data_IF_394523294165
#
_entry.id   IF_394523294165
#
_cell.length_a   1.000
_cell.length_b   1.000
_cell.length_c   1.000
_cell.angle_alpha   90.00
_cell.angle_beta   90.00
_cell.angle_gamma   90.00
#
_symmetry.space_group_name_H-M   'P 1'
#
loop_
_entity.id
_entity.type
_entity.pdbx_description
1 polymer ?
#
# COMPACT_ATOMS: atom_id res chain seq x y z
N UNK A 1 45.64 -30.62 18.11
CA UNK A 1 44.84 -29.21 18.37
C UNK A 1 44.61 -28.71 16.96
N UNK A 2 43.76 -28.77 16.96
CA UNK A 2 42.97 -27.81 15.28
C UNK A 2 41.53 -27.65 15.97
N UNK A 3 41.64 -26.50 16.32
CA UNK A 3 40.04 -25.82 16.28
C UNK A 3 39.49 -25.45 15.15
N UNK A 4 38.45 -26.32 14.66
CA UNK A 4 37.24 -25.24 13.21
C UNK A 4 36.46 -23.99 14.13
N UNK A 5 37.48 -23.12 13.88
CA UNK A 5 35.93 -22.28 14.61
C UNK A 5 34.67 -22.19 13.42
N UNK A 6 33.51 -22.78 14.22
CA UNK A 6 32.26 -21.95 13.02
C UNK A 6 31.51 -20.59 13.24
N UNK A 7 32.01 -19.97 12.49
CA UNK A 7 31.88 -18.45 12.62
C UNK A 7 30.13 -18.37 11.92
N UNK A 8 29.52 -18.63 12.44
CA UNK A 8 28.25 -18.29 12.35
C UNK A 8 27.58 -17.16 12.09
N UNK A 9 28.34 -16.56 10.97
CA UNK A 9 27.94 -14.65 10.27
C UNK A 9 26.20 -14.73 10.67
N UNK A 10 25.93 -14.72 11.68
CA UNK A 10 24.19 -14.14 11.67
C UNK A 10 23.92 -13.08 11.06
N UNK A 11 24.03 -12.69 9.98
CA UNK A 11 23.73 -11.62 8.99
C UNK A 11 22.79 -10.80 9.58
N UNK A 12 22.63 -10.10 10.69
CA UNK A 12 21.32 -8.88 11.80
C UNK A 12 21.26 -8.13 10.05
N UNK A 13 20.03 -8.67 9.42
CA UNK A 13 19.54 -7.90 8.59
C UNK A 13 19.00 -6.73 9.73
N UNK A 14 19.94 -5.59 9.76
CA UNK A 14 19.40 -4.25 10.26
C UNK A 14 18.62 -3.64 8.92
N UNK A 15 17.17 -4.09 9.56
CA UNK A 15 16.07 -3.27 8.61
C UNK A 15 16.02 -2.02 9.31
N UNK A 16 16.83 -0.95 8.86
CA UNK A 16 16.55 0.34 8.61
C UNK A 16 15.00 0.44 8.63
N UNK A 17 14.80 0.75 9.62
CA UNK A 17 13.64 1.57 9.61
C UNK A 17 13.64 3.07 8.64
N UNK A 18 13.64 2.71 7.55
CA UNK A 18 13.39 4.27 6.85
C UNK A 18 11.88 4.40 7.31
N UNK A 19 11.76 5.27 7.43
CA UNK A 19 10.56 6.13 7.69
C UNK A 19 9.26 5.97 6.71
N UNK A 20 8.81 5.44 7.14
CA UNK A 20 7.37 4.70 5.48
C UNK A 20 6.41 5.59 5.65
N UNK A 21 6.61 6.68 4.95
CA UNK A 21 5.40 7.60 4.74
C UNK A 21 5.34 8.53 5.64
N UNK A 22 6.37 8.52 7.07
CA UNK A 22 5.92 9.43 8.03
C UNK A 22 5.21 10.65 7.77
N UNK A 23 6.16 11.19 6.53
CA UNK A 23 5.72 12.88 6.60
C UNK A 23 4.30 13.21 5.93
N UNK A 24 4.26 11.98 5.12
CA UNK A 24 2.39 11.48 4.86
C UNK A 24 1.06 11.21 6.15
N UNK A 25 1.94 10.71 6.66
CA UNK A 25 0.72 10.92 8.02
C UNK A 25 0.56 11.73 8.76
N UNK A 26 1.68 12.14 9.02
CA UNK A 26 1.64 13.67 9.59
C UNK A 26 1.06 14.73 9.16
N UNK A 27 0.43 14.31 7.73
CA UNK A 27 -0.75 15.24 6.50
C UNK A 27 -1.55 14.98 7.31
N UNK A 28 -1.70 13.73 7.34
CA UNK A 28 -3.01 13.14 7.00
C UNK A 28 -3.85 13.55 8.09
N UNK A 29 -2.71 13.30 9.51
CA UNK A 29 -3.20 13.56 10.95
C UNK A 29 -3.89 15.13 11.08
N UNK A 30 -3.18 15.58 10.49
CA UNK A 30 -3.08 17.64 10.72
C UNK A 30 -4.81 17.65 9.79
N UNK A 31 -5.33 17.40 8.57
CA UNK A 31 -6.03 16.67 7.59
C UNK A 31 -7.48 17.08 9.14
N UNK A 32 -7.14 15.05 9.55
CA UNK A 32 -7.75 14.75 10.24
C UNK A 32 -8.42 15.67 11.90
N UNK A 33 -7.35 16.42 12.24
CA UNK A 33 -7.47 17.27 13.34
C UNK A 33 -7.91 18.52 13.06
N UNK A 34 -7.80 18.77 12.01
CA UNK A 34 -8.78 20.05 11.35
C UNK A 34 -10.19 19.68 10.76
N UNK A 35 -10.74 18.83 10.41
CA UNK A 35 -11.52 19.01 10.51
C UNK A 35 -12.60 18.44 11.17
N UNK A 36 -12.00 18.03 12.50
CA UNK A 36 -12.45 17.50 13.56
C UNK A 36 -12.79 18.72 14.50
N UNK A 37 -11.84 19.58 14.45
CA UNK A 37 -11.93 21.17 14.93
C UNK A 37 -12.99 21.82 14.23
N UNK A 38 -13.10 21.60 12.77
CA UNK A 38 -14.45 22.52 12.35
C UNK A 38 -15.64 21.67 12.50
N UNK A 39 -15.63 20.58 13.10
CA UNK A 39 -17.05 19.77 13.49
C UNK A 39 -17.33 20.37 14.63
N UNK A 40 -16.42 20.56 16.14
CA UNK A 40 -16.52 20.88 16.33
C UNK A 40 -16.97 22.61 16.97
N UNK A 41 -16.13 23.70 16.36
CA UNK A 41 -16.92 24.88 15.93
C UNK A 41 -18.50 25.24 15.31
N UNK A 42 -18.66 23.89 14.46
CA UNK A 42 -20.29 24.21 13.46
C UNK A 42 -21.20 23.71 15.08
N UNK A 43 -20.52 22.48 15.89
CA UNK A 43 -21.70 22.06 17.22
C UNK A 43 -21.69 23.62 18.11
N UNK A 44 -20.36 24.05 18.21
CA UNK A 44 -21.00 25.73 19.01
C UNK A 44 -21.46 26.68 18.68
N UNK A 45 -21.30 26.88 17.24
CA UNK A 45 -21.98 28.09 16.20
C UNK A 45 -23.46 27.48 16.27
N UNK A 46 -23.89 26.25 16.36
CA UNK A 46 -25.45 26.04 16.81
C UNK A 46 -26.12 25.97 17.96
N UNK A 47 -25.05 26.27 19.14
CA UNK A 47 -25.39 27.27 20.73
C UNK A 47 -25.57 28.26 20.24
N UNK A 48 -25.03 29.18 19.78
CA UNK A 48 -24.80 30.29 19.46
C UNK A 48 -26.32 30.93 18.71
N UNK A 49 -25.99 30.16 17.44
CA UNK A 49 -27.57 30.39 17.07
C UNK A 49 -28.78 30.12 17.86
N UNK A 50 -28.61 29.27 18.74
CA UNK A 50 -29.74 28.92 19.71
C UNK A 50 -30.03 30.40 20.54
N UNK A 51 -29.27 30.94 21.42
CA UNK A 51 -28.72 31.40 22.20
C UNK A 51 -29.63 32.81 21.51
N UNK A 52 -28.43 33.30 20.04
CA UNK A 52 -29.35 34.37 19.26
C UNK A 52 -30.86 34.66 19.40
N UNK A 53 -31.56 33.23 18.78
CA UNK A 53 -32.70 33.23 18.72
C UNK A 53 -33.84 33.10 19.94
N UNK A 54 -33.40 33.27 20.71
CA UNK A 54 -33.67 32.73 22.06
C UNK A 54 -33.70 34.35 22.95
N UNK A 55 -33.45 35.49 22.31
CA UNK A 55 -33.57 36.51 22.71
C UNK A 55 -33.95 37.80 21.80
N UNK A 56 -35.02 38.53 22.16
CA UNK A 56 -35.39 39.66 21.17
C UNK A 56 -34.05 40.67 20.82
N UNK A 57 -33.25 40.84 21.69
CA UNK A 57 -32.19 41.60 21.71
C UNK A 57 -30.92 40.46 22.23
N UNK A 58 -30.30 40.03 21.65
CA UNK A 58 -29.33 38.90 21.52
C UNK A 58 -27.64 39.48 22.00
N UNK A 59 -27.22 39.47 23.35
CA UNK A 59 -26.21 39.91 23.69
C UNK A 59 -25.11 40.03 22.09
N UNK A 60 -24.51 41.29 22.45
CA UNK A 60 -23.22 41.82 21.00
C UNK A 60 -22.05 40.57 21.19
N UNK A 61 -21.90 40.54 22.30
CA UNK A 61 -20.54 39.49 22.47
C UNK A 61 -20.99 37.96 21.98
N UNK A 62 -21.99 37.22 21.58
CA UNK A 62 -22.54 36.33 21.42
C UNK A 62 -22.85 36.15 19.59
N UNK A 63 -22.69 37.28 19.52
CA UNK A 63 -22.57 37.59 18.08
C UNK A 63 -21.38 37.97 17.60
N UNK A 64 -20.40 38.33 18.66
CA UNK A 64 -19.01 38.59 17.93
C UNK A 64 -18.44 36.86 18.03
N UNK A 65 -19.10 36.49 19.00
CA UNK A 65 -17.93 34.71 19.25
C UNK A 65 -18.75 33.96 17.76
N UNK A 66 -20.03 34.03 17.22
CA UNK A 66 -20.40 33.71 16.32
C UNK A 66 -19.80 33.94 14.91
N UNK A 67 -19.47 35.07 14.95
CA UNK A 67 -18.21 36.06 13.79
C UNK A 67 -16.92 35.33 13.71
N UNK A 68 -16.73 35.17 14.90
CA UNK A 68 -14.76 34.45 15.03
C UNK A 68 -15.18 32.77 14.70
N UNK A 69 -16.44 32.02 15.31
CA UNK A 69 -16.33 30.65 14.72
C UNK A 69 -16.28 30.65 13.25
N UNK A 70 -17.29 31.74 12.20
CA UNK A 70 -17.56 31.53 10.88
C UNK A 70 -15.79 31.79 10.01
N UNK A 71 -15.35 32.93 10.90
CA UNK A 71 -13.65 32.96 10.22
C UNK A 71 -12.94 31.97 10.52
N UNK A 72 -12.73 31.11 11.80
CA UNK A 72 -12.29 30.05 11.76
C UNK A 72 -12.65 29.15 11.10
N UNK A 73 -13.54 28.11 10.82
CA UNK A 73 -14.18 27.41 10.26
C UNK A 73 -13.44 27.57 8.68
N UNK A 74 -13.74 28.81 7.99
CA UNK A 74 -13.32 29.32 7.03
C UNK A 74 -11.76 29.13 6.83
N UNK A 75 -11.27 29.81 8.08
CA UNK A 75 -9.94 29.65 7.69
C UNK A 75 -9.36 27.71 7.60
N UNK A 76 -9.69 27.41 8.66
CA UNK A 76 -9.61 26.05 8.98
C UNK A 76 -10.19 25.08 7.27
N UNK A 77 -11.30 25.41 7.01
CA UNK A 77 -11.28 24.56 6.10
C UNK A 77 -10.69 24.83 4.53
N UNK A 78 -10.46 26.35 4.30
CA UNK A 78 -9.16 26.80 3.48
C UNK A 78 -8.00 25.88 3.53
N UNK A 79 -7.45 25.79 4.78
CA UNK A 79 -6.43 24.73 5.15
C UNK A 79 -6.65 23.94 4.56
N UNK A 80 -7.38 22.83 4.81
CA UNK A 80 -7.63 21.27 4.68
C UNK A 80 -7.67 21.42 2.84
N UNK A 81 -8.47 22.35 2.47
CA UNK A 81 -8.83 22.70 0.99
C UNK A 81 -7.16 22.38 0.22
N UNK A 82 -6.49 23.11 0.65
CA UNK A 82 -5.02 23.65 -0.24
C UNK A 82 -4.70 22.16 0.45
N UNK A 83 -4.40 21.55 1.27
CA UNK A 83 -3.71 20.27 1.64
C UNK A 83 -4.48 18.93 1.10
N UNK A 84 -5.65 18.89 0.77
CA UNK A 84 -6.33 17.70 -0.41
C UNK A 84 -5.80 17.98 -1.73
N UNK A 85 -6.27 19.25 -2.00
CA UNK A 85 -5.25 19.38 -3.03
C UNK A 85 -4.34 19.17 -3.28
N UNK A 86 -3.10 19.14 -2.46
CA UNK A 86 -2.19 18.96 -2.67
C UNK A 86 -1.41 17.61 -2.71
N UNK A 87 -2.24 16.38 -2.24
CA UNK A 87 -2.11 15.27 -1.88
C UNK A 87 -2.53 14.87 -3.53
N UNK A 88 -4.00 15.13 -3.67
CA UNK A 88 -4.59 14.77 -5.12
C UNK A 88 -3.42 15.18 -6.70
N UNK A 89 -2.55 16.49 -6.39
CA UNK A 89 -1.68 16.64 -7.10
C UNK A 89 -0.89 15.44 -6.92
N UNK A 90 0.20 14.99 -5.98
CA UNK A 90 1.10 14.32 -5.95
C UNK A 90 0.42 12.92 -6.22
N UNK A 91 -0.55 12.37 -6.09
CA UNK A 91 -1.32 11.39 -6.69
C UNK A 91 -1.48 11.06 -7.92
N UNK A 92 -1.73 12.31 -8.81
CA UNK A 92 -2.06 12.42 -10.16
C UNK A 92 -0.23 12.42 -11.09
N UNK A 93 0.73 13.40 -10.39
CA UNK A 93 2.18 12.93 -11.09
C UNK A 93 2.54 11.65 -10.82
N UNK A 94 2.25 10.75 -9.51
CA UNK A 94 2.46 9.54 -9.32
C UNK A 94 1.88 8.43 -10.57
N UNK A 95 0.72 9.21 -10.71
CA UNK A 95 0.22 8.03 -11.49
C UNK A 95 0.25 8.04 -13.49
N UNK A 96 0.60 9.57 -13.40
CA UNK A 96 1.39 9.98 -14.76
C UNK A 96 2.98 9.38 -15.19
N UNK A 97 3.50 9.23 -14.52
CA UNK A 97 4.57 8.15 -14.08
C UNK A 97 4.35 6.46 -14.07
N UNK A 98 3.13 5.98 -14.14
CA UNK A 98 2.70 4.29 -14.02
C UNK A 98 3.69 3.66 -13.16
N UNK A 99 4.25 4.46 -12.30
CA UNK A 99 4.01 3.83 -11.00
C UNK A 99 2.92 3.47 -9.93
N UNK A 100 2.57 2.24 -10.22
CA UNK A 100 1.33 1.58 -9.30
C UNK A 100 2.01 1.04 -7.88
N UNK A 101 2.39 1.93 -6.93
CA UNK A 101 2.99 1.25 -5.77
C UNK A 101 1.62 1.16 -4.73
N UNK A 102 2.26 0.33 -3.57
CA UNK A 102 1.50 0.31 -2.44
C UNK A 102 0.86 2.12 -2.05
N UNK A 103 2.22 2.84 -1.86
CA UNK A 103 2.31 3.95 -1.48
C UNK A 103 1.06 4.39 -1.94
N UNK A 104 1.12 4.69 -3.74
CA UNK A 104 0.50 5.32 -4.42
C UNK A 104 -0.98 4.50 -3.65
N UNK A 105 -1.67 3.70 -3.67
CA UNK A 105 -2.74 3.39 -3.17
C UNK A 105 -2.85 3.61 -2.11
N UNK A 106 -1.94 3.71 -0.75
CA UNK A 106 -2.43 4.60 0.60
C UNK A 106 -3.28 5.91 0.41
N UNK A 107 -2.19 6.65 -0.22
CA UNK A 107 -2.41 8.17 -0.54
C UNK A 107 -3.90 8.21 -1.45
N UNK A 108 -4.32 7.55 -2.07
CA UNK A 108 -5.44 7.43 -2.32
C UNK A 108 -6.22 7.22 -2.04
N UNK A 109 -6.23 6.55 -0.82
CA UNK A 109 -7.23 5.80 0.04
C UNK A 109 -7.22 6.69 0.95
N UNK A 110 -6.42 7.22 1.61
CA UNK A 110 -6.32 8.58 2.60
C UNK A 110 -7.06 9.66 2.18
N UNK A 111 -6.55 10.35 1.15
CA UNK A 111 -7.27 11.38 0.22
C UNK A 111 -9.08 11.12 0.16
N UNK A 112 -9.38 9.84 -0.40
CA UNK A 112 -10.78 9.80 -0.61
C UNK A 112 -11.35 9.35 0.37
N UNK A 113 -10.72 9.62 1.58
CA UNK A 113 -11.65 8.94 2.98
C UNK A 113 -11.52 10.45 3.50
N UNK A 114 -10.52 11.81 3.93
CA UNK A 114 -10.54 12.80 3.92
C UNK A 114 -11.14 13.76 3.55
N UNK A 115 -10.98 13.84 2.23
CA UNK A 115 -12.01 14.15 1.14
C UNK A 115 -13.51 14.08 1.21
N UNK A 116 -14.07 12.65 1.70
CA UNK A 116 -15.28 12.51 2.22
C UNK A 116 -15.79 13.27 3.67
N UNK A 117 -14.95 12.61 4.32
CA UNK A 117 -15.39 13.29 5.84
C UNK A 117 -15.42 15.15 5.80
N UNK A 118 -14.47 15.49 5.39
CA UNK A 118 -14.44 16.98 5.09
C UNK A 118 -15.62 17.69 4.02
N UNK A 119 -16.22 17.00 3.17
CA UNK A 119 -17.64 17.00 2.59
C UNK A 119 -18.51 16.79 3.55
N UNK A 120 -18.79 16.03 4.26
CA UNK A 120 -19.62 15.82 5.31
C UNK A 120 -19.77 16.92 6.24
N UNK A 121 -18.99 17.42 7.10
CA UNK A 121 -18.99 18.51 7.76
C UNK A 121 -18.95 19.51 8.04
N UNK A 122 -18.65 19.96 6.15
CA UNK A 122 -19.12 21.07 5.35
C UNK A 122 -20.26 21.27 4.89
N UNK A 123 -20.74 20.14 4.42
CA UNK A 123 -22.35 19.58 4.40
C UNK A 123 -22.97 20.15 5.59
N UNK A 124 -22.89 19.52 6.79
CA UNK A 124 -23.51 19.97 7.49
C UNK A 124 -22.82 21.32 8.28
N UNK A 125 -22.01 21.91 7.88
CA UNK A 125 -21.88 24.10 8.45
C UNK A 125 -23.43 24.30 7.62
N UNK A 126 -23.39 24.12 6.24
CA UNK A 126 -24.41 25.08 5.34
C UNK A 126 -25.72 24.54 5.86
N UNK A 127 -26.10 23.73 6.24
CA UNK A 127 -27.42 23.19 6.68
C UNK A 127 -27.87 23.98 7.90
N UNK A 128 -26.69 23.67 8.71
CA UNK A 128 -26.88 24.70 10.24
C UNK A 128 -27.07 25.98 10.00
N UNK A 129 -26.56 26.46 8.93
CA UNK A 129 -26.67 28.26 8.38
C UNK A 129 -27.93 28.36 7.90
N UNK A 130 -28.60 27.19 6.99
CA UNK A 130 -29.70 27.28 6.23
C UNK A 130 -30.84 27.12 7.26
N UNK A 131 -30.67 26.38 8.23
CA UNK A 131 -31.86 26.37 9.50
C UNK A 131 -31.59 27.27 10.14
N UNK A 132 -31.02 28.23 10.44
CA UNK A 132 -30.74 29.52 10.87
C UNK A 132 -31.17 30.70 10.37
N UNK A 133 -31.14 30.63 8.93
CA UNK A 133 -31.84 31.78 8.06
C UNK A 133 -33.44 31.59 8.05
N UNK A 134 -33.48 30.20 8.15
CA UNK A 134 -34.88 29.65 7.95
C UNK A 134 -35.77 30.33 9.14
N UNK A 135 -35.57 29.65 10.56
CA UNK A 135 -35.64 30.22 11.82
C UNK A 135 -35.38 31.96 11.87
N UNK A 136 -34.61 32.43 11.60
CA UNK A 136 -34.83 34.26 11.80
C UNK A 136 -35.90 34.67 10.81
N UNK A 137 -35.52 33.86 9.26
CA UNK A 137 -37.21 34.79 8.20
C UNK A 137 -38.29 34.75 9.51
N UNK A 138 -38.55 33.75 9.67
CA UNK A 138 -39.70 33.04 10.62
C UNK A 138 -39.83 34.23 11.64
N UNK A 139 -39.26 34.37 12.50
CA UNK A 139 -38.94 35.46 13.06
C UNK A 139 -39.84 36.57 12.99
N UNK A 140 -38.91 37.31 11.56
CA UNK A 140 -38.81 38.57 10.90
C UNK A 140 -40.55 38.45 10.73
N UNK A 141 -41.07 37.32 9.96
CA UNK A 141 -42.43 37.49 9.39
C UNK A 141 -43.46 37.66 11.02
N UNK A 142 -42.79 36.87 12.21
CA UNK A 142 -44.25 36.93 13.20
C UNK A 142 -43.95 38.23 14.02
N UNK A 143 -42.67 39.07 13.73
CA UNK A 143 -42.43 40.47 14.21
C UNK A 143 -43.38 41.66 12.86
N UNK A 144 -43.52 41.22 12.25
CA UNK A 144 -44.44 42.09 10.93
C UNK A 144 -45.93 41.91 11.41
N UNK A 145 -46.19 40.74 12.06
CA UNK A 145 -47.64 40.32 11.99
C UNK A 145 -48.04 41.03 13.21
N UNK A 146 -47.27 41.20 14.40
CA UNK A 146 -47.41 42.09 15.24
C UNK A 146 -47.34 43.70 15.25
N UNK A 147 -46.46 43.98 14.21
CA UNK A 147 -46.66 45.44 13.67
C UNK A 147 -48.04 45.69 12.83
N UNK A 148 -48.83 45.17 12.70
CA UNK A 148 -50.00 44.55 11.62
C UNK A 148 -50.03 44.35 9.89
N UNK A 149 -48.95 44.47 9.71
CA UNK A 149 -48.33 43.69 8.21
C UNK A 149 -48.29 42.34 7.60
N UNK A 150 -49.34 41.99 7.68
CA UNK A 150 -49.54 40.50 6.75
C UNK A 150 -48.37 40.70 6.07
N UNK A 151 -47.65 39.06 5.60
CA UNK A 151 -46.70 39.46 4.55
C UNK A 151 -46.55 37.66 4.38
N UNK A 152 -46.80 37.43 3.16
CA UNK A 152 -46.62 36.22 2.49
C UNK A 152 -45.47 35.57 2.45
N UNK A 153 -45.26 34.39 2.46
CA UNK A 153 -43.39 34.17 2.58
C UNK A 153 -42.51 34.30 1.15
N UNK A 154 -43.08 34.46 0.06
CA UNK A 154 -42.42 34.99 -1.29
C UNK A 154 -42.67 36.20 -1.38
N UNK A 155 -43.65 37.57 -0.46
CA UNK A 155 -43.26 38.85 -0.06
C UNK A 155 -42.14 39.19 0.85
N UNK A 156 -42.25 38.16 1.94
CA UNK A 156 -41.08 38.23 2.86
C UNK A 156 -39.78 38.05 1.97
N UNK A 157 -39.54 37.41 1.07
CA UNK A 157 -38.39 36.40 0.71
C UNK A 157 -37.82 37.95 0.12
N UNK A 158 -39.05 38.81 -1.24
CA UNK A 158 -38.43 39.32 -1.80
C UNK A 158 -37.86 41.12 -1.01
N UNK A 159 -38.36 40.98 0.04
CA UNK A 159 -38.41 42.04 1.28
C UNK A 159 -36.86 41.82 1.60
N UNK A 160 -36.59 40.30 1.67
CA UNK A 160 -35.16 39.79 1.95
C UNK A 160 -33.93 40.62 1.07
N UNK A 161 -34.65 40.08 -0.37
CA UNK A 161 -33.40 40.08 -1.34
C UNK A 161 -33.06 41.32 -2.11
N UNK A 162 -33.88 42.40 -1.54
CA UNK A 162 -34.01 43.90 -1.63
C UNK A 162 -32.83 44.53 -0.87
N UNK A 163 -32.47 43.98 0.08
CA UNK A 163 -30.97 44.23 0.85
C UNK A 163 -31.22 46.19 1.60
N UNK A 164 -32.53 46.35 1.70
CA UNK A 164 -32.68 47.76 2.27
C UNK A 164 -33.46 47.80 3.54
N UNK A 165 -32.78 47.69 4.49
CA UNK A 165 -33.33 47.49 5.90
C UNK A 165 -34.76 48.43 6.17
N UNK A 166 -34.76 49.70 5.19
CA UNK A 166 -35.86 50.80 5.59
C UNK A 166 -37.59 49.63 4.72
N UNK A 167 -37.59 48.72 3.89
CA UNK A 167 -38.40 48.20 3.77
C UNK A 167 -39.30 47.66 3.98
N UNK A 168 -38.77 47.35 5.79
CA UNK A 168 -39.29 46.94 6.77
C UNK A 168 -40.32 47.71 7.71
N UNK A 169 -39.70 49.07 7.19
CA UNK A 169 -39.84 50.69 8.44
C UNK A 169 -41.06 51.24 7.21
N UNK A 170 -40.92 50.77 5.53
CA UNK A 170 -41.70 52.15 5.35
C UNK A 170 -43.50 52.41 5.52
N UNK A 171 -44.26 51.28 5.90
CA UNK A 171 -45.79 50.95 5.97
C UNK A 171 -46.51 50.94 7.17
N UNK A 172 -44.82 50.97 8.26
CA UNK A 172 -45.15 50.65 9.81
C UNK A 172 -45.45 52.48 10.52
N UNK A 173 -46.66 52.59 10.84
CA UNK A 173 -46.75 53.44 11.52
C UNK A 173 -45.77 53.48 13.05
N UNK A 174 -45.13 54.13 12.97
CA UNK A 174 -44.21 53.60 14.61
C UNK A 174 -44.86 54.28 15.95
N UNK A 175 -45.85 54.50 16.19
CA UNK A 175 -46.32 54.74 17.18
C UNK A 175 -46.62 54.57 19.14
N UNK A 176 -46.17 53.14 18.78
CA UNK A 176 -46.61 52.25 19.57
C UNK A 176 -44.84 52.11 20.35
N UNK A 177 -44.55 52.16 21.62
CA UNK A 177 -43.62 51.01 21.87
C UNK A 177 -43.38 50.09 21.13
N UNK A 178 -44.13 49.06 21.25
CA UNK A 178 -44.19 47.73 21.09
C UNK A 178 -43.98 47.56 19.61
N UNK A 179 -44.17 48.38 18.50
CA UNK A 179 -44.26 48.53 16.90
C UNK A 179 -42.46 48.66 16.73
N UNK A 180 -42.03 49.64 17.65
CA UNK A 180 -40.09 50.05 17.68
C UNK A 180 -40.23 48.60 18.61
N UNK A 181 -39.89 48.42 18.91
CA UNK A 181 -39.42 47.49 19.87
C UNK A 181 -39.25 46.01 18.40
N UNK A 182 -40.20 45.53 17.80
CA UNK A 182 -40.63 44.85 16.85
C UNK A 182 -39.50 45.56 15.91
N UNK A 183 -39.75 45.87 15.05
CA UNK A 183 -38.81 47.02 13.92
C UNK A 183 -37.06 46.38 13.92
N UNK A 184 -36.78 47.12 15.75
CA UNK A 184 -35.44 46.63 16.02
C UNK A 184 -34.82 45.23 15.88
N UNK A 185 -36.10 44.84 16.74
CA UNK A 185 -35.72 43.12 16.06
C UNK A 185 -35.89 42.20 14.47
N UNK A 186 -36.61 43.24 14.02
CA UNK A 186 -36.58 43.11 12.29
C UNK A 186 -34.98 43.17 11.77
N UNK A 187 -34.58 44.41 12.42
CA UNK A 187 -33.18 45.11 11.29
C UNK A 187 -32.07 44.27 12.19
N UNK A 188 -32.60 43.83 13.34
CA UNK A 188 -31.14 42.82 13.95
C UNK A 188 -30.99 41.33 13.56
N UNK A 189 -32.26 40.93 13.04
CA UNK A 189 -32.28 40.02 12.10
C UNK A 189 -32.22 39.74 10.77
N UNK A 190 -32.30 40.83 10.19
CA UNK A 190 -32.10 40.88 8.76
C UNK A 190 -30.53 40.99 8.77
N UNK A 191 -29.83 42.06 9.35
CA UNK A 191 -28.48 41.74 9.46
C UNK A 191 -27.45 40.68 9.77
N UNK A 192 -28.20 39.66 10.98
CA UNK A 192 -27.69 38.29 10.96
C UNK A 192 -27.90 37.39 9.53
N UNK A 193 -29.17 37.60 8.88
CA UNK A 193 -29.36 37.09 7.59
C UNK A 193 -27.98 37.52 6.26
N UNK A 194 -28.13 38.56 6.54
CA UNK A 194 -26.83 39.32 5.48
C UNK A 194 -25.60 38.52 5.86
N UNK A 195 -25.52 38.64 6.87
CA UNK A 195 -23.69 38.04 7.62
C UNK A 195 -24.00 36.48 6.84
N UNK A 196 -24.60 35.62 7.35
CA UNK A 196 -25.11 34.52 6.76
C UNK A 196 -24.58 34.38 5.36
N UNK A 197 -25.49 34.95 4.68
CA UNK A 197 -25.10 35.25 3.38
C UNK A 197 -24.10 34.94 2.88
N UNK A 198 -23.28 36.15 3.09
CA UNK A 198 -21.66 36.85 3.11
C UNK A 198 -21.00 35.33 3.07
N UNK A 199 -21.07 34.87 4.26
CA UNK A 199 -20.60 33.79 4.93
C UNK A 199 -20.20 32.32 3.64
N UNK A 200 -21.49 32.35 3.46
CA UNK A 200 -22.20 31.19 2.66
C UNK A 200 -21.66 31.45 1.20
N UNK A 201 -21.55 32.48 0.51
CA UNK A 201 -21.08 32.94 -0.65
C UNK A 201 -19.53 32.95 -0.60
N UNK A 202 -18.59 33.08 0.61
CA UNK A 202 -17.47 33.72 0.70
C UNK A 202 -16.70 31.59 0.55
N UNK A 203 -17.83 30.62 1.17
CA UNK A 203 -16.95 29.48 0.53
C UNK A 203 -17.55 28.94 -0.44
N UNK A 204 -18.42 29.59 -1.49
CA UNK A 204 -19.21 28.98 -2.39
C UNK A 204 -17.84 28.43 -3.19
N UNK A 205 -16.94 29.06 -3.23
CA UNK A 205 -15.95 27.95 -4.22
C UNK A 205 -15.24 27.09 -3.35
N UNK A 206 -15.41 26.60 -2.27
CA UNK A 206 -14.92 25.66 -1.82
C UNK A 206 -16.05 24.24 -1.46
N UNK A 207 -17.42 24.66 -2.07
CA UNK A 207 -18.40 23.87 -1.93
C UNK A 207 -18.46 23.04 -3.41
N UNK A 208 -18.06 23.97 -4.29
CA UNK A 208 -17.78 23.60 -5.74
C UNK A 208 -16.17 22.48 -5.50
N UNK A 209 -15.26 23.05 -4.94
CA UNK A 209 -14.18 21.88 -4.64
C UNK A 209 -15.02 20.62 -4.14
N UNK A 210 -15.35 20.96 -3.28
CA UNK A 210 -15.67 19.68 -2.74
C UNK A 210 -16.63 18.99 -3.31
N UNK A 211 -17.54 19.30 -4.51
CA UNK A 211 -18.27 18.91 -5.06
C UNK A 211 -17.40 17.37 -6.31
N UNK A 212 -16.14 18.55 -6.85
CA UNK A 212 -15.82 17.73 -8.01
C UNK A 212 -14.61 16.74 -7.01
N UNK A 213 -14.22 17.01 -6.32
CA UNK A 213 -13.38 16.14 -5.29
C UNK A 213 -14.21 14.53 -4.91
N UNK A 214 -15.53 14.79 -4.44
CA UNK A 214 -16.55 13.89 -3.66
C UNK A 214 -16.99 13.21 -5.11
N UNK A 215 -17.41 13.63 -6.55
CA UNK A 215 -17.86 12.91 -7.69
C UNK A 215 -16.35 12.09 -8.47
N UNK A 216 -15.23 12.41 -8.30
CA UNK A 216 -14.41 11.83 -8.55
C UNK A 216 -14.13 10.55 -8.05
N UNK A 217 -14.11 10.57 -6.89
CA UNK A 217 -14.06 8.77 -6.14
C UNK A 217 -14.58 7.73 -6.36
N UNK A 218 -15.89 7.81 -7.09
CA UNK A 218 -16.10 6.70 -7.35
C UNK A 218 -15.54 5.22 -8.32
N UNK A 219 -14.63 5.88 -9.09
CA UNK A 219 -14.27 4.97 -9.90
C UNK A 219 -12.84 4.79 -8.95
N UNK A 220 -12.53 5.65 -8.19
CA UNK A 220 -10.75 5.27 -7.44
C UNK A 220 -11.24 3.58 -6.49
N UNK A 221 -12.03 4.15 -5.70
CA UNK A 221 -12.96 3.18 -4.60
C UNK A 221 -12.87 1.58 -5.61
N UNK A 222 -13.60 1.41 -6.57
CA UNK A 222 -13.81 0.19 -7.10
C UNK A 222 -12.27 -0.35 -7.04
N UNK A 223 -11.60 0.48 -7.66
CA UNK A 223 -9.89 0.17 -8.27
C UNK A 223 -9.01 -0.47 -7.14
N UNK A 224 -9.40 0.23 -5.65
CA UNK A 224 -8.94 -0.02 -4.76
C UNK A 224 -9.44 -1.16 -4.02
N UNK A 225 -10.70 -1.50 -3.88
CA UNK A 225 -10.99 -3.18 -3.25
C UNK A 225 -10.75 -4.07 -4.34
N UNK A 226 -10.35 -4.22 -6.20
CA UNK A 226 -10.17 -4.74 -6.75
C UNK A 226 -8.60 -5.54 -6.28
N UNK A 227 -7.87 -4.30 -6.17
CA UNK A 227 -6.68 -3.94 -6.36
C UNK A 227 -6.09 -4.77 -5.02
N UNK A 228 -6.68 -4.74 -3.79
CA UNK A 228 -6.79 -5.72 -2.52
C UNK A 228 -7.06 -6.99 -2.86
N UNK A 229 -7.85 -7.12 -3.13
CA UNK A 229 -8.13 -8.58 -3.47
C UNK A 229 -7.01 -9.00 -5.04
N UNK A 230 -6.53 -8.53 -5.83
CA UNK A 230 -5.07 -9.05 -6.32
C UNK A 230 -4.26 -8.49 -5.55
N UNK A 231 -3.81 -8.12 -4.43
CA UNK A 231 -2.83 -8.64 -3.86
C UNK A 231 -3.28 -9.55 -2.76
N UNK A 232 -4.40 -9.91 -2.44
CA UNK A 232 -4.48 -11.39 -1.89
C UNK A 232 -4.31 -12.48 -2.38
N UNK A 233 -4.88 -12.45 -3.97
CA UNK A 233 -4.54 -13.08 -4.83
C UNK A 233 -3.03 -13.44 -5.19
N UNK A 234 -2.45 -12.24 -5.03
CA UNK A 234 -0.67 -12.81 -5.25
C UNK A 234 -0.18 -13.04 -4.30
N UNK A 235 -0.15 -12.62 -2.59
CA UNK A 235 0.15 -13.52 -1.29
C UNK A 235 -0.29 -15.16 -1.28
N UNK A 236 -0.95 -15.07 -2.39
CA UNK A 236 -1.70 -16.61 -1.78
C UNK A 236 -0.49 -17.54 -3.36
N UNK A 237 -0.85 -16.99 -4.27
CA UNK A 237 0.15 -18.09 -5.27
C UNK A 237 1.47 -17.96 -4.63
N UNK A 238 2.09 -16.91 -4.37
CA UNK A 238 3.58 -16.91 -3.68
C UNK A 238 3.72 -17.70 -2.75
N UNK A 239 2.57 -18.17 -1.47
CA UNK A 239 2.67 -18.88 -1.02
C UNK A 239 2.16 -20.40 -1.18
N UNK A 240 1.64 -20.51 -2.55
CA UNK A 240 1.68 -21.81 -3.28
C UNK A 240 3.16 -22.22 -3.74
N UNK A 241 3.75 -21.43 -4.10
CA UNK A 241 5.19 -20.99 -5.04
C UNK A 241 5.59 -21.35 -4.37
N UNK A 242 6.19 -20.76 -3.02
CA UNK A 242 7.51 -20.75 -1.75
C UNK A 242 6.80 -23.09 -1.25
N UNK A 243 5.83 -23.04 -1.18
CA UNK A 243 5.37 -24.79 -0.82
C UNK A 243 5.83 -25.32 -1.86
N UNK A 244 5.84 -25.38 -3.45
CA UNK A 244 6.36 -26.18 -4.51
C UNK A 244 7.98 -25.72 -4.64
N UNK A 245 8.25 -25.20 -4.49
CA UNK A 245 9.65 -24.56 -4.53
C UNK A 245 10.43 -25.81 -3.35
N UNK A 246 9.50 -25.27 -1.73
CA UNK A 246 10.26 -26.26 -0.79
C UNK A 246 10.16 -27.97 -1.17
N UNK A 247 8.67 -28.18 -1.57
CA UNK A 247 9.13 -29.50 -2.45
C UNK A 247 10.00 -30.06 -3.27
N UNK A 248 10.57 -29.09 -4.09
CA UNK A 248 11.59 -29.43 -5.36
C UNK A 248 12.31 -29.31 -4.03
N UNK A 249 13.02 -28.54 -3.27
CA UNK A 249 14.21 -28.65 -2.60
C UNK A 249 14.75 -30.13 -1.60
N UNK A 250 12.82 -30.38 -1.30
CA UNK A 250 13.27 -31.51 -0.24
C UNK A 250 13.12 -33.05 -1.34
N UNK A 251 12.78 -32.82 -2.80
CA UNK A 251 13.10 -33.86 -3.27
C UNK A 251 14.44 -34.29 -4.21
N UNK A 252 15.35 -32.58 -3.84
CA UNK A 252 16.52 -32.32 -4.52
C UNK A 252 17.70 -33.53 -3.15
N UNK A 253 17.12 -33.00 -2.43
CA UNK A 253 17.93 -33.92 -1.25
C UNK A 253 17.94 -35.02 -1.00
N UNK A 254 16.80 -35.87 -1.39
CA UNK A 254 16.45 -36.97 -1.64
C UNK A 254 17.07 -38.02 -2.69
N UNK A 255 17.51 -36.74 -3.94
CA UNK A 255 17.94 -37.50 -5.74
C UNK A 255 19.26 -37.96 -4.95
N UNK A 256 20.32 -36.84 -4.36
CA UNK A 256 21.31 -37.06 -3.89
C UNK A 256 21.95 -37.55 -3.48
N UNK A 257 21.00 -37.71 -2.35
CA UNK A 257 21.28 -38.99 -1.43
C UNK A 257 21.05 -40.24 -1.69
N UNK A 258 20.78 -40.71 -3.22
CA UNK A 258 20.83 -42.07 -3.64
C UNK A 258 21.92 -42.16 -4.85
N UNK A 259 22.25 -40.70 -5.17
CA UNK A 259 23.57 -41.12 -6.53
C UNK A 259 24.51 -41.00 -5.14
N UNK A 260 24.97 -40.37 -4.52
CA UNK A 260 26.31 -40.96 -3.42
C UNK A 260 26.43 -42.55 -2.93
N UNK A 261 24.99 -42.78 -2.73
CA UNK A 261 25.31 -44.59 -2.28
C UNK A 261 25.40 -45.59 -3.04
N UNK A 262 24.91 -45.23 -4.74
CA UNK A 262 25.84 -46.24 -5.67
C UNK A 262 27.28 -45.90 -6.24
N UNK A 263 28.03 -44.68 -6.37
CA UNK A 263 29.11 -44.32 -6.39
C UNK A 263 29.87 -45.32 -5.43
N UNK A 264 29.25 -45.37 -4.43
CA UNK A 264 29.95 -45.37 -3.35
C UNK A 264 30.49 -47.22 -3.18
N UNK A 265 28.87 -47.85 -3.76
CA UNK A 265 28.80 -49.89 -3.81
C UNK A 265 29.26 -49.70 -4.70
N UNK A 266 29.51 -49.15 -6.36
CA UNK A 266 30.40 -49.58 -7.58
C UNK A 266 31.83 -49.23 -7.17
N UNK A 267 32.32 -48.07 -6.53
CA UNK A 267 34.03 -47.97 -5.85
C UNK A 267 33.98 -49.08 -5.22
N UNK A 268 33.62 -49.56 -4.09
CA UNK A 268 33.84 -50.61 -3.28
C UNK A 268 34.22 -52.01 -4.17
N UNK A 269 33.15 -52.21 -4.62
CA UNK A 269 32.99 -53.35 -5.85
C UNK A 269 34.49 -53.44 -6.78
N UNK A 270 34.51 -52.24 -7.24
CA UNK A 270 35.67 -52.51 -8.25
C UNK A 270 37.48 -52.70 -7.35
N UNK A 271 37.33 -51.92 -5.77
CA UNK A 271 38.66 -52.22 -5.12
C UNK A 271 38.58 -53.55 -4.90
N UNK A 272 37.03 -54.63 -4.31
CA UNK A 272 37.08 -55.78 -4.06
C UNK A 272 38.18 -56.82 -5.45
N UNK A 273 37.56 -56.41 -6.49
CA UNK A 273 38.19 -57.04 -7.73
C UNK A 273 39.60 -56.62 -8.05
N UNK A 274 40.03 -55.76 -6.99
CA UNK A 274 41.38 -55.35 -7.43
C UNK A 274 42.03 -56.44 -5.94
N UNK A 275 41.78 -56.26 -5.23
CA UNK A 275 42.17 -57.40 -3.81
C UNK A 275 41.97 -58.95 -4.47
N UNK A 276 41.18 -59.00 -5.06
CA UNK A 276 40.67 -60.69 -5.45
C UNK A 276 41.75 -61.36 -6.33
N UNK A 277 42.09 -60.34 -7.34
CA UNK A 277 43.20 -60.39 -9.05
C UNK A 277 44.63 -60.36 -7.89
N UNK A 278 44.88 -59.40 -7.14
CA UNK A 278 46.06 -59.96 -6.55
C UNK A 278 46.60 -60.81 -5.25
N UNK A 279 45.35 -61.32 -4.86
CA UNK A 279 45.21 -62.53 -4.06
C UNK A 279 45.69 -63.76 -5.25
N UNK A 280 45.20 -63.86 -6.48
CA UNK A 280 45.07 -64.80 -6.91
C UNK A 280 46.43 -65.02 -7.74
N UNK A 281 47.10 -63.73 -8.21
CA UNK A 281 48.47 -63.28 -8.28
C UNK A 281 49.88 -63.88 -7.66
N UNK A 282 49.03 -63.45 -6.11
CA UNK A 282 50.22 -64.29 -5.21
C UNK A 282 50.23 -65.83 -5.26
N UNK A 283 49.36 -66.08 -5.39
CA UNK A 283 48.62 -67.83 -5.03
C UNK A 283 49.61 -68.58 -6.61
N UNK A 284 48.95 -67.96 -7.77
CA UNK A 284 49.82 -68.54 -8.88
C UNK A 284 51.32 -68.24 -8.68
N UNK A 285 52.12 -66.84 -8.41
CA UNK A 285 53.50 -66.81 -8.15
C UNK A 285 54.27 -67.70 -6.71
N UNK A 286 53.11 -68.24 -6.23
CA UNK A 286 53.44 -69.50 -4.64
C UNK A 286 53.72 -70.62 -5.49
N UNK A 287 52.17 -71.07 -6.28
CA UNK A 287 52.54 -72.35 -6.71
C UNK A 287 53.99 -72.47 -8.21
N UNK A 288 54.45 -71.09 -8.38
CA UNK A 288 55.70 -71.09 -9.26
C UNK A 288 57.11 -71.87 -8.72
N UNK A 289 56.93 -71.08 -7.21
CA UNK A 289 58.07 -71.40 -6.15
C UNK A 289 58.33 -72.81 -5.53
N UNK A 290 57.39 -73.58 -5.40
CA UNK A 290 57.28 -74.88 -5.05
C UNK A 290 57.48 -75.86 -6.13
N UNK A 291 57.78 -75.34 -7.32
CA UNK A 291 58.57 -76.05 -8.69
C UNK A 291 59.55 -75.98 -8.51
N UNK A 292 60.14 -75.57 -8.31
CA UNK A 292 61.46 -74.78 -8.31
C UNK A 292 63.02 -75.56 -7.76
N UNK A 293 62.66 -76.43 -7.00
CA UNK A 293 63.35 -77.44 -5.84
C UNK A 293 63.41 -79.24 -6.29
N UNK A 294 63.49 -79.33 -7.65
CA UNK A 294 64.19 -80.61 -7.85
C UNK A 294 64.33 -80.78 -9.48
N UNK A 295 66.08 -81.30 -9.73
CA UNK A 295 66.29 -81.91 -10.93
C UNK A 295 67.13 -80.50 -11.74
N UNK A 296 68.87 -80.95 -11.11
CA UNK A 296 69.54 -80.37 -11.91
C UNK A 296 70.06 -81.11 -13.30
N UNK A 297 70.72 -80.64 -14.70
CA UNK A 297 71.62 -80.68 -15.04
C UNK A 297 70.94 -81.61 -16.65
N UNK A 298 71.03 -80.67 -17.20
CA UNK A 298 72.32 -80.73 -19.02
C UNK A 298 71.95 -79.72 -19.52
N UNK A 299 72.82 -78.67 -19.90
CA UNK A 299 73.02 -77.13 -20.83
C UNK A 299 72.44 -77.57 -22.45
N UNK A 300 72.75 -76.45 -23.32
CA UNK A 300 71.81 -75.52 -23.51
C UNK A 300 71.40 -74.81 -25.07
N UNK A 301 70.05 -74.12 -24.23
CA UNK A 301 69.92 -73.56 -26.06
C UNK A 301 69.50 -72.08 -26.16
N UNK A 302 70.31 -71.37 -26.14
CA UNK A 302 70.38 -69.39 -26.61
C UNK A 302 68.95 -69.01 -26.88
N UNK A 303 67.84 -68.91 -26.36
CA UNK A 303 66.92 -67.47 -26.77
C UNK A 303 66.70 -66.55 -25.66
N UNK A 304 67.22 -65.26 -25.75
CA UNK A 304 67.13 -64.33 -24.99
C UNK A 304 66.13 -63.84 -25.00
N UNK A 305 65.12 -63.68 -23.54
CA UNK A 305 64.26 -62.08 -23.45
C UNK A 305 62.74 -62.08 -23.83
N UNK A 306 62.03 -62.24 -22.78
CA UNK A 306 60.47 -61.57 -22.50
C UNK A 306 59.88 -61.84 -23.76
N UNK A 307 59.09 -62.64 -22.71
CA UNK A 307 57.18 -62.34 -23.14
C UNK A 307 56.16 -62.89 -21.85
N UNK A 308 56.76 -62.74 -20.59
CA UNK A 308 55.60 -62.57 -19.22
C UNK A 308 55.43 -60.93 -19.25
N UNK A 309 55.38 -60.54 -20.01
CA UNK A 309 54.83 -58.73 -20.16
C UNK A 309 53.82 -59.05 -21.25
N UNK A 310 52.94 -59.85 -21.62
CA UNK A 310 51.74 -59.59 -22.74
C UNK A 310 50.51 -59.40 -22.08
N UNK A 311 50.21 -59.54 -20.84
CA UNK A 311 49.08 -59.89 -19.96
C UNK A 311 48.78 -58.28 -19.08
N UNK A 312 49.83 -57.56 -18.93
CA UNK A 312 50.03 -56.73 -17.45
C UNK A 312 49.38 -54.93 -18.62
N UNK A 313 50.29 -55.17 -19.42
CA UNK A 313 50.22 -53.68 -20.41
C UNK A 313 48.54 -53.55 -21.22
N UNK A 314 47.86 -55.01 -21.70
CA UNK A 314 46.45 -54.86 -22.03
C UNK A 314 45.14 -54.19 -20.55
N UNK A 315 46.09 -54.20 -19.32
CA UNK A 315 44.84 -54.05 -18.91
C UNK A 315 44.77 -52.68 -18.41
N UNK A 316 46.28 -51.94 -18.32
CA UNK A 316 46.70 -50.60 -18.35
C UNK A 316 45.65 -49.88 -19.42
N UNK A 317 46.03 -50.19 -20.41
CA UNK A 317 44.99 -49.58 -21.67
C UNK A 317 43.40 -49.25 -21.03
N UNK A 318 42.76 -50.27 -21.07
CA UNK A 318 41.18 -50.85 -20.79
C UNK A 318 40.70 -49.34 -19.47
N UNK A 319 42.14 -49.40 -18.90
CA UNK A 319 41.47 -48.41 -17.87
C UNK A 319 41.73 -47.06 -18.00
N UNK A 320 42.92 -46.48 -19.24
CA UNK A 320 42.84 -44.95 -19.42
C UNK A 320 41.65 -44.44 -20.26
N UNK A 321 41.00 -45.20 -21.30
CA UNK A 321 40.01 -45.27 -22.27
C UNK A 321 38.72 -44.96 -20.91
N UNK A 322 38.57 -45.63 -20.29
CA UNK A 322 36.85 -45.26 -19.15
C UNK A 322 37.51 -44.23 -18.13
N UNK A 323 38.70 -43.96 -17.82
CA UNK A 323 38.59 -43.06 -17.39
C UNK A 323 38.45 -41.24 -18.10
N UNK A 324 38.97 -41.43 -19.54
CA UNK A 324 38.63 -40.98 -20.34
C UNK A 324 36.82 -40.38 -20.63
N UNK A 325 36.34 -41.72 -20.84
CA UNK A 325 34.66 -41.47 -21.17
C UNK A 325 33.45 -40.49 -19.84
N UNK A 326 34.25 -41.16 -18.58
CA UNK A 326 34.00 -40.62 -17.26
C UNK A 326 34.28 -38.76 -17.20
N UNK A 327 35.14 -38.66 -18.03
CA UNK A 327 35.49 -36.64 -17.98
C UNK A 327 34.63 -36.47 -18.87
N UNK A 328 34.80 -36.56 -20.01
CA UNK A 328 33.61 -36.19 -21.03
C UNK A 328 32.49 -36.05 -20.72
N UNK A 329 31.61 -37.21 -19.71
CA UNK A 329 30.17 -36.62 -19.06
C UNK A 329 29.92 -35.77 -17.91
N UNK A 330 31.14 -35.63 -17.39
CA UNK A 330 31.20 -34.37 -16.35
C UNK A 330 31.23 -33.23 -17.20
N UNK A 331 32.11 -32.80 -18.21
CA UNK A 331 32.36 -31.99 -18.99
C UNK A 331 30.96 -31.60 -19.17
N UNK A 332 30.24 -32.68 -20.19
CA UNK A 332 28.82 -32.88 -20.93
C UNK A 332 27.87 -32.06 -19.79
N UNK A 333 27.71 -32.83 -18.66
CA UNK A 333 26.75 -31.64 -17.66
C UNK A 333 26.97 -30.65 -17.17
N UNK A 334 28.26 -29.99 -17.13
CA UNK A 334 28.84 -28.81 -16.62
C UNK A 334 28.51 -27.93 -17.74
N UNK A 335 28.15 -28.21 -19.25
CA UNK A 335 28.27 -27.21 -19.85
C UNK A 335 27.11 -26.77 -20.73
N UNK A 336 25.93 -27.50 -20.24
CA UNK A 336 24.73 -26.74 -20.00
C UNK A 336 24.09 -26.26 -19.76
N UNK A 337 23.68 -25.07 -20.86
CA UNK A 337 23.36 -23.43 -20.00
C UNK A 337 21.93 -23.68 -19.54
N UNK A 338 21.52 -23.25 -18.00
CA UNK A 338 20.38 -22.98 -17.15
C UNK A 338 19.50 -22.32 -18.45
N UNK A 339 18.29 -23.05 -18.54
CA UNK A 339 17.23 -22.20 -19.15
C UNK A 339 16.93 -21.57 -18.10
N UNK A 340 17.10 -20.06 -18.54
CA UNK A 340 16.00 -19.39 -17.61
C UNK A 340 14.73 -18.93 -18.68
N UNK A 341 13.59 -19.44 -17.70
CA UNK A 341 12.49 -19.02 -18.41
C UNK A 341 12.01 -17.88 -18.53
N UNK A 342 12.99 -16.95 -19.55
CA UNK A 342 12.12 -15.72 -19.86
C UNK A 342 10.68 -15.73 -19.74
N UNK A 343 10.05 -15.25 -18.91
CA UNK A 343 8.60 -15.32 -19.50
C UNK A 343 8.37 -14.06 -20.57
N UNK A 344 7.95 -14.48 -21.78
CA UNK A 344 7.61 -13.59 -22.59
C UNK A 344 6.12 -12.55 -21.74
N UNK A 345 6.07 -11.45 -21.99
CA UNK A 345 5.35 -10.15 -22.08
C UNK A 345 4.26 -10.66 -23.30
N UNK A 346 3.01 -11.14 -23.26
CA UNK A 346 2.36 -10.86 -23.84
C UNK A 346 1.35 -9.79 -24.01
N UNK A 347 2.28 -8.59 -25.19
CA UNK A 347 1.21 -8.03 -25.64
C UNK A 347 0.32 -8.11 -26.27
N UNK A 348 -1.21 -7.48 -25.72
CA UNK A 348 -2.12 -7.51 -26.61
C UNK A 348 -2.61 -6.25 -27.12
N UNK A 349 -2.74 -5.86 -28.25
CA UNK A 349 -3.27 -5.01 -29.45
C UNK A 349 -4.82 -4.76 -28.81
N UNK A 350 -5.26 -3.66 -28.38
CA UNK A 350 -6.52 -3.12 -28.42
C UNK A 350 -6.59 -2.14 -29.76
N UNK A 351 -7.48 -2.65 -30.83
CA UNK A 351 -8.74 -2.21 -31.40
C UNK A 351 -9.66 -1.74 -31.12
#
# INVERSE_FOLDING_TARGET
MVKGNDEDGDTVVVVQKEQFMDDFFLQVEEIRNCIAKIADNVEEMKKNHSKILSAPNPEDKTKEDLEKLNQEIKNIANNVRTKLKSIAHTINQDESAKRTSVNLRIRKTQHTVLSRKFGEVMTEYNETQIQFRERSKGRIQRQLEITGKTTTDDELEEMLESGNPSIFTSDIISDSQITKQALNEIESRHRDIIKLESSIRELHQMFVDIATLVESQGEMINSIEKNVENAAEYIEHAKEETKKAVKYQSRSRRVRGKDHCCLSLICLFEIQKLKLSRLLLLHLNCRHSKCSNRADGVQPLNIYSIKKKKSVYRFSFFFSDKVKIGRHFIEYMESQPCKKTSHETVNSPLS
#
